data_IF_714293716831
#
_entry.id   IF_714293716831
#
_cell.length_a   1.000
_cell.length_b   1.000
_cell.length_c   1.000
_cell.angle_alpha   90.00
_cell.angle_beta   90.00
_cell.angle_gamma   90.00
#
_symmetry.space_group_name_H-M   'P 1'
#
loop_
_entity.id
_entity.type
_entity.pdbx_description
1 polymer ?
#
# COMPACT_ATOMS: atom_id res chain seq x y z
N UNK A 1 -60.08 31.81 15.73
CA UNK A 1 -58.50 31.49 16.35
C UNK A 1 -58.35 30.11 15.69
N UNK A 2 -57.47 30.11 14.48
CA UNK A 2 -57.20 28.81 14.16
C UNK A 2 -55.45 28.76 14.46
N UNK A 3 -55.19 28.24 14.98
CA UNK A 3 -53.47 27.88 15.08
C UNK A 3 -52.95 26.96 14.02
N UNK A 4 -51.95 27.65 13.63
CA UNK A 4 -51.31 27.32 12.10
C UNK A 4 -50.11 26.08 13.03
N UNK A 5 -50.08 24.79 12.70
CA UNK A 5 -48.93 23.58 13.04
C UNK A 5 -47.88 24.05 12.17
N UNK A 6 -46.37 24.62 12.77
CA UNK A 6 -45.32 24.77 12.01
C UNK A 6 -44.96 23.67 11.76
N UNK A 7 -45.21 22.43 10.36
CA UNK A 7 -43.66 21.66 10.39
C UNK A 7 -42.30 22.11 10.37
N UNK A 8 -41.99 21.54 11.66
CA UNK A 8 -40.08 21.69 11.43
C UNK A 8 -39.47 20.75 9.82
N UNK A 9 -39.36 21.35 8.79
CA UNK A 9 -39.02 20.30 7.73
C UNK A 9 -37.15 19.91 8.67
N UNK A 10 -37.02 18.65 8.69
CA UNK A 10 -35.30 18.18 8.92
C UNK A 10 -35.49 17.95 7.32
N UNK A 11 -34.83 18.47 7.04
CA UNK A 11 -33.22 18.08 5.73
C UNK A 11 -32.54 17.42 6.32
N UNK A 12 -33.26 15.82 5.90
CA UNK A 12 -31.54 15.10 6.14
C UNK A 12 -30.75 15.11 4.59
N UNK A 13 -29.71 15.97 4.89
CA UNK A 13 -28.71 15.86 3.62
C UNK A 13 -28.11 14.79 3.62
N UNK A 14 -28.85 13.66 2.80
CA UNK A 14 -27.93 12.53 2.23
C UNK A 14 -26.87 12.58 1.30
N UNK A 15 -26.21 12.98 2.13
CA UNK A 15 -24.52 12.92 0.77
C UNK A 15 -24.47 11.65 0.46
N UNK A 16 -24.91 11.82 -0.45
CA UNK A 16 -24.34 10.78 -2.05
C UNK A 16 -23.18 10.42 -1.31
N UNK A 17 -22.44 9.14 -1.36
CA UNK A 17 -21.32 8.96 -0.88
C UNK A 17 -21.26 8.83 -2.57
N UNK A 18 -20.34 9.77 -3.01
CA UNK A 18 -19.38 9.56 -4.31
C UNK A 18 -18.75 8.29 -4.16
N UNK A 19 -18.86 7.36 -4.81
CA UNK A 19 -18.24 6.21 -4.64
C UNK A 19 -16.95 6.19 -4.85
N UNK A 20 -15.74 6.39 -4.28
CA UNK A 20 -14.60 6.61 -4.74
C UNK A 20 -13.93 5.37 -5.68
N UNK A 21 -14.01 5.56 -6.86
CA UNK A 21 -13.25 4.37 -7.28
C UNK A 21 -11.87 4.58 -7.10
N UNK A 22 -11.53 3.43 -7.82
CA UNK A 22 -9.76 3.01 -7.19
C UNK A 22 -8.83 4.69 -7.76
N UNK A 23 -8.15 4.77 -6.97
CA UNK A 23 -7.70 6.09 -7.31
C UNK A 23 -6.48 5.65 -8.07
N UNK A 24 -5.93 4.43 -8.22
CA UNK A 24 -4.90 3.86 -9.04
C UNK A 24 -5.30 3.57 -10.08
N UNK A 25 -4.46 4.37 -10.98
CA UNK A 25 -4.50 4.09 -12.61
C UNK A 25 -4.00 3.24 -13.26
N UNK A 26 -4.66 2.33 -13.46
CA UNK A 26 -4.36 0.85 -14.43
C UNK A 26 -3.66 -0.07 -13.38
N UNK A 27 -4.39 -0.52 -12.33
CA UNK A 27 -4.12 -0.86 -11.17
C UNK A 27 -4.01 -2.63 -11.51
N UNK A 28 -5.30 -2.68 -12.79
CA UNK A 28 -5.08 -4.19 -13.14
C UNK A 28 -4.38 -5.08 -15.06
N UNK A 29 -3.87 -3.30 -14.93
CA UNK A 29 -2.76 -3.81 -16.33
C UNK A 29 -3.23 -3.66 -17.57
N UNK A 30 -4.50 -3.78 -17.48
CA UNK A 30 -5.24 -3.66 -18.92
C UNK A 30 -4.52 -2.83 -19.69
N UNK A 31 -4.19 -1.54 -19.56
CA UNK A 31 -3.59 -0.68 -20.58
C UNK A 31 -2.38 -0.65 -20.34
N UNK A 32 -1.66 -2.27 -20.49
CA UNK A 32 -0.19 -2.19 -20.73
C UNK A 32 0.67 -1.62 -19.64
N UNK A 33 1.94 -1.76 -20.05
CA UNK A 33 2.77 -1.00 -19.26
C UNK A 33 3.22 0.93 -19.42
N UNK A 34 1.91 1.09 -18.92
CA UNK A 34 1.70 2.94 -18.40
C UNK A 34 0.45 3.28 -17.62
N UNK A 35 0.91 3.91 -16.72
CA UNK A 35 0.22 4.85 -15.79
C UNK A 35 0.97 4.39 -14.32
N UNK A 36 1.60 3.81 -14.23
CA UNK A 36 3.17 3.59 -13.24
C UNK A 36 4.54 3.51 -13.76
N UNK A 37 5.59 3.39 -12.98
CA UNK A 37 6.71 3.91 -12.72
C UNK A 37 7.06 2.22 -12.50
N UNK A 38 8.85 2.19 -12.53
CA UNK A 38 9.54 1.26 -12.17
C UNK A 38 10.70 1.45 -11.91
N UNK A 39 12.13 0.55 -10.86
CA UNK A 39 12.92 0.71 -11.02
C UNK A 39 13.36 -0.36 -11.31
N UNK A 40 12.53 -1.34 -12.00
CA UNK A 40 13.03 -2.79 -12.53
C UNK A 40 13.02 -2.22 -14.18
N UNK A 41 13.20 -2.77 -14.63
CA UNK A 41 14.36 -2.95 -16.37
C UNK A 41 13.03 -3.77 -17.00
N UNK A 42 12.11 -2.72 -18.04
CA UNK A 42 11.02 -3.13 -18.41
C UNK A 42 11.67 -4.08 -19.49
N UNK A 43 11.09 -5.47 -19.79
CA UNK A 43 11.15 -6.25 -20.51
C UNK A 43 10.08 -6.82 -21.88
N UNK A 44 10.27 -6.42 -23.01
CA UNK A 44 9.59 -6.26 -24.22
C UNK A 44 8.81 -8.11 -23.54
N UNK A 45 7.51 -7.99 -23.85
CA UNK A 45 7.45 -8.92 -24.09
C UNK A 45 7.71 -10.19 -25.30
N UNK A 46 7.16 -11.50 -25.40
CA UNK A 46 7.91 -12.44 -26.46
C UNK A 46 9.38 -11.54 -27.34
N UNK A 47 10.07 -10.76 -26.19
CA UNK A 47 11.47 -10.66 -27.07
C UNK A 47 12.16 -11.95 -26.03
N UNK A 48 13.87 -12.60 -27.43
CA UNK A 48 14.41 -13.01 -26.99
C UNK A 48 14.86 -13.03 -25.72
N UNK A 49 15.22 -14.56 -25.23
CA UNK A 49 15.95 -14.32 -23.99
C UNK A 49 14.69 -14.66 -22.65
N UNK A 50 15.29 -15.14 -21.86
CA UNK A 50 14.65 -15.15 -20.33
C UNK A 50 14.77 -14.19 -19.98
N UNK A 51 13.74 -13.69 -18.79
CA UNK A 51 13.81 -12.32 -18.47
C UNK A 51 14.45 -12.07 -17.19
N UNK A 52 15.43 -11.38 -16.99
CA UNK A 52 16.39 -11.28 -15.78
C UNK A 52 16.45 -11.05 -15.02
N UNK A 53 17.06 -10.97 -13.67
CA UNK A 53 16.71 -10.60 -11.91
C UNK A 53 16.75 -8.68 -12.45
N UNK A 54 15.45 -8.49 -11.57
CA UNK A 54 15.55 -7.15 -11.59
C UNK A 54 14.66 -6.76 -12.90
N UNK A 55 14.23 -7.16 -13.66
CA UNK A 55 13.29 -6.60 -14.69
C UNK A 55 12.04 -7.27 -14.70
N UNK A 56 10.93 -6.37 -15.09
CA UNK A 56 9.63 -6.80 -15.46
C UNK A 56 8.78 -6.49 -16.45
N UNK A 57 7.43 -7.10 -17.08
CA UNK A 57 6.72 -6.38 -17.90
C UNK A 57 5.78 -6.79 -17.67
N UNK A 58 4.67 -6.33 -18.09
CA UNK A 58 2.90 -6.36 -18.09
C UNK A 58 3.14 -7.63 -19.42
N UNK A 59 1.87 -8.86 -18.93
CA UNK A 59 1.83 -9.82 -19.77
C UNK A 59 0.76 -10.51 -19.46
N UNK A 60 0.21 -11.28 -19.89
CA UNK A 60 -0.69 -12.45 -20.23
C UNK A 60 -0.55 -13.58 -20.34
N UNK A 61 0.75 -13.72 -20.22
CA UNK A 61 1.08 -15.40 -20.15
C UNK A 61 2.49 -15.39 -19.68
N UNK A 62 2.98 -16.10 -18.65
CA UNK A 62 4.64 -16.51 -18.09
C UNK A 62 5.55 -16.72 -19.18
N UNK A 63 5.29 -17.43 -20.36
CA UNK A 63 5.90 -17.66 -21.27
C UNK A 63 6.34 -16.35 -22.00
N UNK A 64 6.05 -15.41 -22.35
CA UNK A 64 6.04 -14.33 -23.09
C UNK A 64 7.48 -13.56 -22.55
N UNK A 65 7.69 -14.06 -21.32
CA UNK A 65 9.38 -13.72 -20.53
C UNK A 65 9.82 -14.52 -20.29
N UNK A 66 9.39 -15.50 -19.79
CA UNK A 66 10.22 -17.08 -18.97
C UNK A 66 9.51 -18.03 -19.10
N UNK A 67 10.24 -18.65 -20.32
CA UNK A 67 9.70 -20.61 -20.16
C UNK A 67 9.71 -21.20 -18.73
N UNK A 68 10.84 -21.01 -18.16
CA UNK A 68 11.06 -22.09 -17.20
C UNK A 68 9.80 -21.58 -15.99
N UNK A 69 9.24 -20.55 -16.17
CA UNK A 69 8.42 -20.16 -15.24
C UNK A 69 7.11 -20.73 -15.53
N UNK A 70 6.73 -20.60 -17.14
CA UNK A 70 5.43 -21.36 -17.52
C UNK A 70 5.88 -22.91 -17.73
N UNK A 71 6.68 -23.65 -17.45
CA UNK A 71 6.84 -24.87 -17.17
C UNK A 71 6.77 -25.23 -15.43
N UNK A 72 6.29 -24.20 -14.66
CA UNK A 72 6.05 -24.19 -13.24
C UNK A 72 4.24 -24.30 -13.03
N UNK A 73 3.69 -23.60 -13.72
CA UNK A 73 1.72 -23.72 -14.14
C UNK A 73 1.56 -22.46 -15.02
N UNK A 74 0.27 -22.31 -15.27
CA UNK A 74 -0.60 -21.31 -15.80
C UNK A 74 -0.99 -20.68 -15.17
N UNK A 75 -0.54 -19.42 -14.75
CA UNK A 75 -1.02 -18.29 -14.06
C UNK A 75 -1.81 -17.50 -14.87
N UNK A 76 -3.72 -17.21 -14.72
CA UNK A 76 -3.93 -16.08 -15.78
C UNK A 76 -4.41 -15.15 -14.40
N UNK A 77 -4.26 -13.89 -15.29
CA UNK A 77 -4.31 -12.67 -14.57
C UNK A 77 -5.58 -13.02 -13.42
N UNK A 78 -5.76 -12.12 -12.63
CA UNK A 78 -6.57 -12.03 -11.57
C UNK A 78 -7.70 -11.36 -11.69
N UNK A 79 -7.73 -10.38 -12.85
CA UNK A 79 -9.28 -9.19 -13.57
C UNK A 79 -8.42 -8.93 -14.86
N UNK A 80 -9.25 -9.12 -15.67
CA UNK A 80 -8.96 -8.99 -17.16
C UNK A 80 -8.19 -9.90 -18.05
N UNK A 81 -6.81 -9.47 -18.26
CA UNK A 81 -6.08 -10.33 -19.10
C UNK A 81 -4.59 -10.67 -18.64
N UNK A 82 -3.94 -9.50 -18.35
CA UNK A 82 -2.83 -8.30 -18.40
C UNK A 82 -2.50 -8.93 -17.08
N UNK A 83 -1.34 -9.20 -16.06
CA UNK A 83 -0.61 -8.50 -15.16
C UNK A 83 0.85 -8.72 -15.14
N UNK A 84 1.60 -7.92 -14.04
CA UNK A 84 2.78 -7.57 -14.23
C UNK A 84 3.74 -8.61 -13.33
N UNK A 85 4.59 -9.52 -14.25
CA UNK A 85 4.94 -9.92 -13.35
C UNK A 85 6.79 -9.54 -13.42
N UNK A 86 7.41 -9.84 -12.66
CA UNK A 86 8.81 -9.33 -12.28
C UNK A 86 9.82 -10.80 -12.33
N UNK A 87 10.76 -10.72 -12.37
CA UNK A 87 11.74 -11.62 -12.26
C UNK A 87 12.71 -10.42 -10.51
N UNK A 88 12.49 -11.47 -9.46
CA UNK A 88 13.20 -10.27 -8.74
C UNK A 88 14.31 -10.16 -8.59
N UNK A 89 14.89 -8.74 -7.85
CA UNK A 89 16.12 -8.15 -7.96
C UNK A 89 17.14 -8.70 -6.47
N UNK A 90 18.03 -8.54 -6.53
CA UNK A 90 18.38 -8.50 -5.23
C UNK A 90 18.50 -7.41 -4.38
N UNK A 91 18.40 -6.60 -4.90
CA UNK A 91 17.88 -5.12 -4.11
C UNK A 91 16.79 -4.93 -4.18
N UNK A 92 16.53 -5.11 -2.53
CA UNK A 92 15.63 -5.69 -1.81
C UNK A 92 14.91 -3.53 -1.65
N UNK A 93 15.85 -2.36 -2.17
CA UNK A 93 15.02 -1.33 -2.12
C UNK A 93 14.50 -0.81 -3.67
N UNK A 94 14.70 -1.52 -4.33
CA UNK A 94 14.31 -1.31 -5.89
C UNK A 94 12.91 -1.51 -5.92
N UNK A 95 12.05 -0.82 -6.49
CA UNK A 95 10.93 -1.55 -6.62
C UNK A 95 10.11 -1.71 -7.71
N UNK A 96 9.60 -2.79 -8.25
CA UNK A 96 8.58 -3.27 -9.61
C UNK A 96 7.57 -2.02 -10.04
N UNK A 97 7.03 -1.57 -8.79
CA UNK A 97 6.15 -1.14 -8.56
C UNK A 97 5.67 0.33 -8.77
N UNK A 98 5.45 1.46 -9.07
CA UNK A 98 5.31 2.81 -8.37
C UNK A 98 4.22 3.43 -8.78
N UNK A 99 3.58 4.47 -8.46
CA UNK A 99 2.69 5.30 -9.04
C UNK A 99 2.78 6.25 -7.79
N UNK A 100 2.62 7.66 -8.40
CA UNK A 100 2.11 8.97 -7.38
C UNK A 100 0.98 9.57 -8.15
N UNK A 101 -0.02 9.81 -7.20
CA UNK A 101 -1.58 10.37 -7.38
C UNK A 101 -1.54 11.61 -7.16
N UNK A 102 -2.19 12.34 -7.42
CA UNK A 102 -2.37 13.99 -7.22
C UNK A 102 -3.77 13.45 -6.61
N UNK A 103 -4.36 14.24 -5.20
CA UNK A 103 -5.23 14.16 -4.49
C UNK A 103 -6.17 15.28 -4.64
N UNK A 104 -7.33 15.49 -5.28
CA UNK A 104 -8.65 16.42 -5.63
C UNK A 104 -9.07 16.48 -4.02
N UNK A 105 -9.68 17.71 -4.02
CA UNK A 105 -10.64 17.98 -2.76
C UNK A 105 -12.00 16.94 -3.14
N UNK A 106 -11.91 16.53 -2.00
CA UNK A 106 -12.73 14.77 -1.93
C UNK A 106 -12.48 13.61 -1.70
N UNK A 107 -11.35 13.39 -2.57
CA UNK A 107 -10.78 11.97 -2.62
C UNK A 107 -10.64 11.45 -1.63
N UNK A 108 -9.95 12.38 -0.55
CA UNK A 108 -9.40 11.86 0.92
C UNK A 108 -10.42 12.45 2.13
N UNK A 109 -11.31 11.72 2.48
CA UNK A 109 -12.22 12.13 4.13
C UNK A 109 -11.33 11.98 4.98
N UNK A 110 -11.03 13.25 5.49
CA UNK A 110 -10.38 13.31 7.23
C UNK A 110 -11.62 13.20 8.30
N UNK A 111 -11.37 12.43 8.87
CA UNK A 111 -12.58 12.49 10.22
C UNK A 111 -12.09 12.50 11.40
N UNK A 112 -12.47 13.67 12.49
CA UNK A 112 -11.92 13.99 13.33
C UNK A 112 -12.91 13.39 14.54
N UNK A 113 -14.30 12.80 13.88
CA UNK A 113 -14.77 12.06 15.09
C UNK A 113 -14.32 10.34 15.43
N UNK A 114 -15.00 10.11 16.83
CA UNK A 114 -14.58 8.51 17.10
C UNK A 114 -15.46 7.65 15.74
N UNK A 115 -15.46 7.84 14.87
CA UNK A 115 -15.50 7.16 13.37
C UNK A 115 -14.65 7.76 12.07
N UNK A 116 -13.56 6.81 12.33
CA UNK A 116 -12.66 7.34 11.12
C UNK A 116 -13.88 6.48 9.68
N UNK A 117 -12.91 7.16 8.68
CA UNK A 117 -13.06 6.30 7.04
C UNK A 117 -11.80 6.01 6.81
N UNK A 118 -11.84 4.25 6.66
CA UNK A 118 -10.82 4.02 6.06
C UNK A 118 -11.06 3.80 4.80
N UNK A 119 -9.61 3.55 4.07
CA UNK A 119 -9.16 3.27 3.44
C UNK A 119 -8.21 2.52 3.26
N UNK A 120 -8.48 1.43 1.67
CA UNK A 120 -7.84 0.26 1.60
C UNK A 120 -6.63 0.64 0.94
N UNK A 121 -5.37 -0.27 0.58
CA UNK A 121 -4.88 0.06 -0.12
C UNK A 121 -4.41 -2.02 -0.26
N UNK A 122 -4.79 -2.64 -1.67
CA UNK A 122 -4.55 -3.65 -1.57
C UNK A 122 -3.40 -3.94 -3.31
N UNK A 123 -3.64 -5.55 -3.24
CA UNK A 123 -3.15 -6.00 -4.33
C UNK A 123 -2.81 -7.73 -4.25
N UNK A 124 -3.25 -8.46 -5.17
CA UNK A 124 -3.01 -9.68 -5.94
C UNK A 124 -1.70 -10.21 -6.01
N UNK A 125 -1.23 -11.19 -4.94
CA UNK A 125 0.43 -11.16 -5.57
C UNK A 125 0.26 -12.77 -5.33
N UNK A 126 1.02 -13.26 -6.67
CA UNK A 126 1.70 -14.84 -6.83
C UNK A 126 3.33 -15.34 -6.86
N UNK A 127 3.74 -16.14 -6.43
CA UNK A 127 4.87 -16.36 -6.77
C UNK A 127 4.74 -17.66 -8.19
N UNK A 128 5.50 -17.37 -8.75
CA UNK A 128 5.63 -17.55 -10.59
C UNK A 128 7.15 -18.79 -10.05
N UNK A 129 7.96 -18.53 -9.47
CA UNK A 129 8.72 -19.69 -9.12
C UNK A 129 8.52 -20.51 -7.91
N UNK A 130 9.27 -21.82 -7.30
CA UNK A 130 8.64 -22.14 -6.32
C UNK A 130 10.13 -22.02 -5.42
N UNK A 131 11.03 -21.42 -5.99
CA UNK A 131 11.95 -21.18 -4.77
C UNK A 131 12.02 -20.24 -4.08
N UNK A 132 12.45 -19.88 -2.93
CA UNK A 132 12.61 -18.38 -2.22
C UNK A 132 11.22 -17.77 -2.31
N UNK A 133 9.88 -17.98 -2.03
CA UNK A 133 8.75 -16.87 -2.54
C UNK A 133 9.46 -15.78 -2.31
N UNK A 134 8.46 -14.73 -2.98
CA UNK A 134 8.35 -13.37 -3.17
C UNK A 134 7.64 -12.89 -1.70
N UNK A 135 8.02 -11.57 -1.01
CA UNK A 135 7.65 -11.15 0.46
C UNK A 135 7.41 -9.28 -0.19
N UNK A 136 6.20 -9.07 -0.39
CA UNK A 136 6.32 -7.82 -0.65
C UNK A 136 5.74 -6.37 0.29
N UNK A 137 6.79 -5.73 0.88
CA UNK A 137 6.25 -4.78 1.41
C UNK A 137 4.91 -3.71 0.65
N UNK A 138 4.37 -3.30 1.44
CA UNK A 138 3.79 -2.12 1.00
C UNK A 138 4.01 -0.63 1.22
N UNK A 139 4.87 0.22 0.51
CA UNK A 139 4.90 1.56 0.98
C UNK A 139 4.12 2.80 0.48
N UNK A 140 4.21 3.87 1.23
CA UNK A 140 3.20 5.21 0.97
C UNK A 140 4.14 5.99 1.85
N UNK A 141 4.25 7.02 0.63
CA UNK A 141 4.96 8.28 1.28
C UNK A 141 3.63 9.93 0.56
N UNK A 142 3.75 10.50 1.53
CA UNK A 142 2.63 11.40 1.32
C UNK A 142 3.47 13.02 0.64
N UNK A 143 2.52 13.78 0.06
CA UNK A 143 3.04 15.01 -0.23
C UNK A 143 4.45 15.09 -0.69
N UNK A 144 4.74 13.76 -1.32
CA UNK A 144 5.55 14.17 -2.07
C UNK A 144 7.81 13.96 -1.22
N UNK A 145 6.92 13.66 0.26
CA UNK A 145 8.55 13.71 1.52
C UNK A 145 9.55 12.94 1.28
N UNK A 146 9.41 11.68 0.55
CA UNK A 146 10.22 11.25 0.03
C UNK A 146 10.44 10.10 1.53
N UNK A 147 9.83 10.29 2.50
CA UNK A 147 9.54 9.28 3.99
C UNK A 147 8.48 8.39 3.24
N UNK A 148 8.97 6.78 3.38
CA UNK A 148 8.28 5.82 3.46
C UNK A 148 7.93 5.42 4.27
N UNK A 149 6.46 4.71 4.55
CA UNK A 149 5.75 4.43 5.45
C UNK A 149 5.28 3.30 5.01
N UNK A 150 6.17 1.96 5.80
CA UNK A 150 5.58 0.65 5.45
C UNK A 150 4.40 0.16 6.29
N UNK A 151 3.52 0.16 5.47
CA UNK A 151 1.66 -0.05 5.80
C UNK A 151 1.52 -1.57 6.18
N UNK A 152 1.97 -2.54 5.31
CA UNK A 152 1.90 -3.89 5.42
C UNK A 152 2.80 -4.89 4.76
N UNK A 153 3.16 -6.06 5.01
CA UNK A 153 3.90 -7.11 4.15
C UNK A 153 3.10 -8.16 3.61
N UNK A 154 3.62 -8.36 2.24
CA UNK A 154 2.43 -9.72 1.75
C UNK A 154 2.27 -11.27 3.09
N UNK A 155 1.24 -11.44 2.71
CA UNK A 155 0.90 -13.37 3.45
C UNK A 155 2.09 -13.79 2.80
N UNK A 156 2.40 -14.91 3.93
CA UNK A 156 3.90 -15.80 3.12
C UNK A 156 3.44 -16.45 2.29
N UNK A 157 3.73 -16.46 1.51
CA UNK A 157 3.46 -17.21 0.15
C UNK A 157 3.92 -18.57 0.22
N UNK A 158 3.13 -19.89 0.36
CA UNK A 158 3.63 -21.54 0.85
C UNK A 158 5.17 -21.67 -0.55
N UNK A 159 5.92 -22.47 -0.35
CA UNK A 159 6.86 -22.55 -1.03
C UNK A 159 6.75 -23.31 -2.23
N UNK A 160 5.44 -24.67 -1.90
CA UNK A 160 4.67 -25.35 -2.83
C UNK A 160 3.62 -24.44 -3.78
N UNK A 161 3.09 -23.22 -3.56
CA UNK A 161 1.92 -22.57 -3.67
C UNK A 161 1.98 -21.74 -5.06
N UNK A 162 2.88 -22.03 -6.37
CA UNK A 162 3.50 -21.49 -7.18
C UNK A 162 1.90 -21.02 -8.03
N UNK A 163 1.60 -19.69 -9.29
CA UNK A 163 0.56 -19.99 -9.95
C UNK A 163 -0.87 -19.29 -8.93
N UNK A 164 -0.51 -19.05 -7.45
CA UNK A 164 -1.83 -18.42 -6.82
C UNK A 164 -1.96 -17.16 -6.32
N UNK A 165 -3.30 -16.45 -6.40
CA UNK A 165 -3.09 -15.22 -6.29
C UNK A 165 -3.47 -15.06 -4.37
N UNK A 166 -2.75 -14.38 -4.15
CA UNK A 166 -2.87 -13.71 -2.06
C UNK A 166 -3.16 -12.82 -2.47
N UNK A 167 -4.60 -12.43 -1.83
CA UNK A 167 -5.07 -11.46 -1.68
C UNK A 167 -3.89 -10.50 -0.08
N UNK A 168 -3.30 -9.38 -0.58
CA UNK A 168 -2.58 -8.63 0.59
C UNK A 168 -3.28 -7.40 0.63
N UNK A 169 -3.57 -6.66 1.94
CA UNK A 169 -4.47 -5.75 2.23
C UNK A 169 -4.09 -4.98 2.99
N UNK A 170 -4.05 -3.39 3.59
CA UNK A 170 -3.95 -2.52 4.34
C UNK A 170 -5.34 -1.64 4.39
N UNK A 171 -5.77 -1.74 6.03
CA UNK A 171 -7.06 -0.43 6.03
C UNK A 171 -6.18 0.56 6.95
N UNK A 172 -6.61 1.83 6.71
CA UNK A 172 -6.27 2.89 7.49
C UNK A 172 -6.94 4.16 7.16
N UNK A 173 -6.64 5.02 8.16
CA UNK A 173 -7.52 6.58 7.68
C UNK A 173 -6.37 7.35 8.13
N UNK A 174 -6.61 8.75 7.34
CA UNK A 174 -5.94 9.82 7.19
C UNK A 174 -6.04 10.72 8.39
N UNK A 175 -5.23 11.39 9.13
CA UNK A 175 -5.00 12.55 9.97
C UNK A 175 -5.37 13.76 9.84
N UNK A 176 -4.58 13.66 8.49
CA UNK A 176 -5.05 15.08 7.40
C UNK A 176 -4.85 14.79 6.12
N UNK A 177 -5.62 15.72 5.27
CA UNK A 177 -5.94 15.12 3.49
C UNK A 177 -4.26 15.44 3.03
N UNK A 178 -3.64 14.26 2.52
CA UNK A 178 -2.51 14.81 1.48
C UNK A 178 -2.85 15.62 0.32
N UNK A 179 -1.75 15.94 -0.48
CA UNK A 179 -2.21 16.87 -1.73
C UNK A 179 -1.70 15.63 -2.70
N UNK A 180 -0.59 14.86 -2.42
CA UNK A 180 -0.23 13.72 -3.23
C UNK A 180 0.08 12.59 -1.83
N UNK A 181 0.23 11.55 -3.02
CA UNK A 181 0.26 10.19 -2.62
C UNK A 181 1.11 9.03 -3.52
N UNK A 182 2.23 8.92 -3.27
CA UNK A 182 3.29 7.90 -3.77
C UNK A 182 2.75 6.67 -3.01
N UNK A 183 2.93 5.47 -3.78
CA UNK A 183 2.54 3.98 -3.60
C UNK A 183 4.23 3.00 -4.45
N UNK A 184 4.52 2.54 -3.47
CA UNK A 184 5.09 1.59 -4.08
C UNK A 184 5.15 0.00 -3.13
N UNK A 185 5.61 -1.15 -4.22
CA UNK A 185 5.58 -2.46 -3.76
C UNK A 185 7.20 -2.67 -3.67
N UNK A 186 8.14 -3.52 -2.53
CA UNK A 186 9.31 -4.10 -2.74
C UNK A 186 9.41 -4.92 -2.23
N UNK A 187 9.97 -5.83 -2.67
CA UNK A 187 10.38 -7.59 -2.69
C UNK A 187 10.99 -7.09 -1.47
N UNK A 188 11.08 -8.09 -0.22
CA UNK A 188 11.70 -7.94 0.69
C UNK A 188 13.09 -8.83 0.94
N UNK A 189 12.80 -9.79 -0.21
CA UNK A 189 13.26 -10.88 -0.07
C UNK A 189 14.53 -10.93 -1.48
N UNK A 190 15.91 -11.17 -0.68
CA UNK A 190 16.76 -10.82 -2.18
C UNK A 190 17.71 -11.77 -2.84
N UNK A 191 16.90 -13.01 -2.43
CA UNK A 191 17.47 -14.31 -2.97
C UNK A 191 17.71 -14.56 -4.93
N UNK A 192 18.61 -14.35 -5.35
CA UNK A 192 19.27 -15.01 -6.57
C UNK A 192 18.56 -15.90 -7.32
N UNK A 193 17.95 -16.56 -7.07
CA UNK A 193 17.30 -17.15 -7.57
C UNK A 193 16.05 -18.03 -6.67
N UNK A 194 15.04 -17.60 -7.27
CA UNK A 194 13.87 -17.35 -7.07
C UNK A 194 13.10 -16.45 -6.85
N UNK A 195 12.42 -15.52 -5.70
CA UNK A 195 11.99 -14.31 -5.68
C UNK A 195 11.08 -13.80 -6.60
N UNK A 196 10.58 -13.99 -7.72
CA UNK A 196 9.76 -14.61 -8.87
C UNK A 196 8.33 -14.22 -8.42
N UNK A 197 7.72 -13.31 -8.83
CA UNK A 197 6.17 -12.56 -9.00
C UNK A 197 5.70 -12.30 -9.96
N UNK A 198 4.35 -12.58 -9.90
CA UNK A 198 3.34 -11.59 -10.58
C UNK A 198 2.75 -10.74 -9.23
N UNK A 199 1.73 -9.82 -9.71
CA UNK A 199 1.00 -9.03 -8.89
C UNK A 199 -0.06 -8.49 -10.23
N UNK A 200 -0.82 -8.16 -9.78
CA UNK A 200 -2.34 -7.70 -10.13
C UNK A 200 -3.52 -7.38 -9.18
N UNK A 201 -4.70 -6.63 -9.86
CA UNK A 201 -5.80 -5.89 -9.10
C UNK A 201 -5.47 -5.03 -7.95
N UNK A 202 -4.32 -4.55 -8.16
CA UNK A 202 -4.00 -2.99 -7.12
C UNK A 202 -4.84 -1.98 -7.15
N UNK A 203 -5.30 -1.50 -5.37
CA UNK A 203 -6.13 -1.00 -5.23
C UNK A 203 -6.28 0.13 -4.19
N UNK A 204 -6.52 1.63 -4.30
CA UNK A 204 -6.25 2.41 -3.15
C UNK A 204 -7.81 3.40 -3.37
N UNK A 205 -8.75 2.89 -2.55
CA UNK A 205 -9.72 4.01 -2.15
C UNK A 205 -10.64 3.30 -1.04
N UNK A 206 -11.63 4.06 -0.69
CA UNK A 206 -12.85 3.84 0.63
C UNK A 206 -12.40 1.89 0.47
N UNK A 207 -12.62 1.70 1.88
CA UNK A 207 -12.87 0.29 1.68
C UNK A 207 -13.82 -0.48 1.51
N UNK A 208 -14.67 0.15 2.22
CA UNK A 208 -16.16 -0.61 1.93
C UNK A 208 -16.35 -0.37 0.21
N UNK A 209 -15.46 0.33 -0.78
CA UNK A 209 -15.97 0.04 -2.04
C UNK A 209 -14.70 -0.94 -2.72
N UNK A 210 -13.61 -1.39 -2.02
CA UNK A 210 -12.86 -2.29 -2.18
C UNK A 210 -13.15 -3.75 -3.09
N UNK A 211 -12.86 -4.55 -3.83
CA UNK A 211 -13.41 -5.50 -4.71
C UNK A 211 -13.17 -6.60 -3.90
N UNK A 212 -12.31 -6.43 -2.64
CA UNK A 212 -12.33 -7.55 -1.29
C UNK A 212 -13.14 -7.37 -0.40
N UNK A 213 -13.67 -6.38 -0.80
CA UNK A 213 -14.70 -5.88 0.77
C UNK A 213 -15.99 -6.57 0.71
N UNK A 214 -16.79 -7.81 1.74
CA UNK A 214 -15.61 -7.30 3.32
C UNK A 214 -14.69 -8.59 3.21
N UNK A 215 -13.78 -7.73 3.20
CA UNK A 215 -12.47 -9.46 3.97
C UNK A 215 -12.14 -9.37 5.30
N UNK A 216 -12.05 -10.57 5.98
CA UNK A 216 -12.01 -10.55 7.33
C UNK A 216 -10.91 -9.47 8.14
N UNK A 217 -11.30 -8.62 8.46
CA UNK A 217 -10.16 -7.77 9.16
C UNK A 217 -9.01 -8.54 9.55
N UNK A 218 -7.88 -8.15 8.73
CA UNK A 218 -6.50 -8.49 9.32
C UNK A 218 -6.56 -7.34 9.94
N UNK A 219 -5.78 -7.70 11.56
CA UNK A 219 -5.10 -6.83 12.35
C UNK A 219 -4.64 -5.13 12.04
N UNK A 220 -5.26 -4.73 11.26
CA UNK A 220 -4.68 -3.64 9.87
C UNK A 220 -5.32 -2.45 9.66
N UNK A 221 -5.98 -2.07 11.00
CA UNK A 221 -6.21 -0.79 10.82
C UNK A 221 -5.52 0.33 12.47
N UNK A 222 -5.09 1.43 11.54
CA UNK A 222 -4.31 2.77 12.42
C UNK A 222 -4.24 3.48 11.46
N UNK A 223 -3.73 4.58 12.37
CA UNK A 223 -3.40 6.19 10.96
C UNK A 223 -2.61 5.58 10.30
N UNK A 224 -2.59 6.40 9.09
CA UNK A 224 -1.65 6.60 7.92
C UNK A 224 -0.86 7.79 8.38
N UNK A 225 0.33 7.94 8.83
CA UNK A 225 0.83 9.52 9.05
C UNK A 225 2.37 8.92 8.26
N UNK A 226 2.58 10.30 6.84
CA UNK A 226 3.62 9.72 6.13
C UNK A 226 4.94 10.10 6.42
N UNK A 227 5.40 9.30 7.25
CA UNK A 227 6.82 9.26 8.55
C UNK A 227 6.48 10.90 8.36
N UNK A 228 5.75 11.40 9.78
CA UNK A 228 6.66 12.48 10.69
C UNK A 228 8.24 11.87 11.17
N UNK A 229 8.74 12.56 11.11
CA UNK A 229 9.80 12.43 11.79
C UNK A 229 9.80 12.50 13.66
N UNK A 230 9.41 11.38 14.08
CA UNK A 230 9.32 11.55 15.83
C UNK A 230 9.37 13.13 16.31
N UNK A 231 8.37 13.83 16.37
CA UNK A 231 8.63 14.73 17.09
C UNK A 231 9.07 14.61 18.42
N UNK A 232 10.38 14.82 18.88
CA UNK A 232 11.06 14.81 20.45
C UNK A 232 9.64 14.45 21.19
N UNK A 233 9.30 13.04 21.73
CA UNK A 233 8.90 13.05 22.46
C UNK A 233 7.98 13.95 23.57
N UNK A 234 6.91 13.95 23.90
CA UNK A 234 6.09 14.58 24.97
C UNK A 234 7.19 13.78 26.91
N UNK A 235 7.99 13.30 26.39
CA UNK A 235 9.22 13.08 27.57
C UNK A 235 10.11 14.47 27.85
N UNK A 236 10.16 15.22 26.46
CA UNK A 236 11.14 16.57 27.39
C UNK A 236 9.69 17.50 28.03
N UNK A 237 8.75 16.99 28.38
CA UNK A 237 8.36 18.64 29.06
C UNK A 237 7.95 17.79 30.46
N UNK A 238 8.72 16.40 31.22
CA UNK A 238 8.99 16.27 32.11
C UNK A 238 10.21 16.42 33.31
N UNK A 239 11.13 16.96 32.26
CA UNK A 239 12.36 17.40 33.35
C UNK A 239 12.60 18.90 33.47
N UNK A 240 11.71 19.53 33.42
CA UNK A 240 11.60 21.60 33.58
C UNK A 240 10.57 21.71 34.69
N UNK A 241 11.08 21.24 35.85
CA UNK A 241 10.38 21.22 36.88
C UNK A 241 11.04 20.55 38.04
N UNK A 242 12.48 21.33 38.26
CA UNK A 242 12.87 20.36 39.24
C UNK A 242 14.76 21.03 39.81
N UNK A 243 14.16 23.13 39.53
CA UNK A 243 15.10 23.48 39.48
C UNK A 243 14.55 24.90 40.55
N UNK A 244 13.79 24.62 41.72
CA UNK A 244 14.02 25.29 42.52
C UNK A 244 14.05 24.42 44.22
N UNK A 245 14.93 23.75 44.80
CA UNK A 245 14.77 23.44 45.94
C UNK A 245 16.31 23.92 46.63
N UNK A 246 16.94 24.78 46.93
CA UNK A 246 17.80 24.92 48.09
C UNK A 246 18.88 24.12 48.35
N UNK A 247 20.23 24.49 47.89
CA UNK A 247 21.11 24.43 49.23
C UNK A 247 21.66 24.50 50.16
N UNK A 248 21.10 23.28 51.14
CA UNK A 248 21.68 23.91 52.71
C UNK A 248 22.77 23.54 52.96
N UNK A 249 23.79 24.20 52.85
CA UNK A 249 25.11 23.74 53.31
C UNK A 249 25.06 22.92 54.47
N UNK A 250 25.44 21.71 55.25
CA UNK A 250 25.83 21.30 56.38
C UNK A 250 27.78 21.42 56.49
N UNK A 251 28.36 22.18 57.31
CA UNK A 251 29.20 22.45 58.16
C UNK A 251 29.37 20.88 58.92
N UNK A 252 30.82 20.28 58.32
CA UNK A 252 31.32 19.28 59.56
C UNK A 252 32.53 19.69 60.54
N UNK A 253 31.61 20.04 61.97
CA UNK A 253 32.62 19.94 62.78
C UNK A 253 32.23 18.54 63.50
N UNK A 254 32.71 17.85 64.09
CA UNK A 254 34.37 17.73 64.81
C UNK A 254 35.41 16.62 64.18
#
# INVERSE_FOLDING_TARGET
>A
MRFGVFSAAVWLLSTLAVGHANLIVNGSFESGNTGFTSDYTYKVPNSPGLMNAGEYSVIQSLNQVHSIWAGAGSLSAQSGTNYLAANGSTDTNASPWMQTITVNPGDITVSTTNAPVYYRFQAYIASVYPAAPPQLAFEMSLNNSGAWQQLTTSVTIPTNSIDIWYLTYRDGYFLSAPTTISFRLRNTVSAEGGNDFAIDSIYFGLSTNAPSYPANAINSIGPITGGVVPEPGSWAAASLLALTAGFVRWRKRI
#
